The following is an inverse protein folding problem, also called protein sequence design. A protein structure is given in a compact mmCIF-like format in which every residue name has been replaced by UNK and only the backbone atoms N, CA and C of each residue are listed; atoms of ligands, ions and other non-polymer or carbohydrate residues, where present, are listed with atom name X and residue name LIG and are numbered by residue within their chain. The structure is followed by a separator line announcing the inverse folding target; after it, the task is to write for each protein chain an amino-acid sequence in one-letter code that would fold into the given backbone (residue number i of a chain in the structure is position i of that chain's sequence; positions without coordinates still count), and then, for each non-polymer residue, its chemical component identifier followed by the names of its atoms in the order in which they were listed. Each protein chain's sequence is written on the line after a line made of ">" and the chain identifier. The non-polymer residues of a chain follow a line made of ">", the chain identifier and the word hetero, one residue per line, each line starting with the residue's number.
data_IF_349370877696
#
_entry.id   IF_349370877696
#
_cell.length_a   1.000
_cell.length_b   1.000
_cell.length_c   1.000
_cell.angle_alpha   90.00
_cell.angle_beta   90.00
_cell.angle_gamma   90.00
#
_symmetry.space_group_name_H-M   'P 1'
#
loop_
_entity.id
_entity.type
_entity.pdbx_description
1 polymer ?
#
# COMPACT_ATOMS: atom_id res chain seq x y z
N UNK A 1 -22.28 -12.89 13.60
CA UNK A 1 -20.92 -14.38 13.20
C UNK A 1 -21.00 -15.19 12.35
N UNK A 2 -19.97 -15.20 11.58
CA UNK A 2 -19.72 -15.74 10.37
C UNK A 2 -19.80 -17.54 10.65
N UNK A 3 -21.26 -18.16 10.75
CA UNK A 3 -21.86 -19.43 10.79
C UNK A 3 -20.55 -20.62 9.40
N UNK A 4 -19.02 -20.23 10.19
CA UNK A 4 -18.16 -20.93 9.18
C UNK A 4 -17.44 -21.63 10.05
N UNK A 5 -16.96 -22.63 9.89
CA UNK A 5 -16.19 -23.99 10.69
C UNK A 5 -14.59 -23.29 10.50
N UNK A 6 -13.85 -23.44 11.57
CA UNK A 6 -12.35 -22.81 11.39
C UNK A 6 -11.42 -23.54 10.47
N UNK A 7 -10.87 -23.21 9.30
CA UNK A 7 -9.80 -24.27 8.51
C UNK A 7 -8.94 -24.46 9.80
N UNK A 8 -8.72 -25.71 10.47
CA UNK A 8 -7.65 -26.20 10.99
C UNK A 8 -6.49 -26.82 10.39
N UNK A 9 -6.30 -25.98 9.38
CA UNK A 9 -4.55 -26.49 8.78
C UNK A 9 -3.67 -25.69 9.53
N UNK A 10 -2.75 -26.29 9.66
CA UNK A 10 -1.25 -25.37 10.22
C UNK A 10 -0.81 -25.00 8.68
N UNK A 11 -0.49 -23.52 9.21
CA UNK A 11 0.25 -23.38 7.99
C UNK A 11 -0.53 -21.89 7.14
N UNK A 12 -1.62 -22.13 7.37
CA UNK A 12 -3.12 -21.04 6.67
C UNK A 12 -2.39 -19.25 6.90
N UNK A 13 -1.65 -19.08 7.78
CA UNK A 13 -0.83 -17.47 8.20
C UNK A 13 -0.11 -16.93 7.23
N UNK A 14 0.10 -17.69 5.85
CA UNK A 14 1.27 -17.43 5.19
C UNK A 14 0.75 -17.99 3.58
N UNK A 15 -0.21 -18.33 3.34
CA UNK A 15 -0.93 -18.09 1.54
C UNK A 15 -0.41 -16.81 1.57
N UNK A 16 0.71 -16.21 0.71
CA UNK A 16 1.39 -15.36 -0.35
C UNK A 16 0.21 -15.16 -1.36
N UNK A 17 -0.90 -14.22 -0.55
CA UNK A 17 -2.43 -14.19 -2.03
C UNK A 17 -1.74 -12.82 -2.15
N UNK A 18 -2.13 -12.68 -3.73
CA UNK A 18 -2.79 -10.93 -4.74
C UNK A 18 -2.60 -9.91 -3.60
N UNK A 19 -3.28 -10.35 -3.41
CA UNK A 19 -3.46 -8.89 -1.82
C UNK A 19 -2.06 -8.51 -1.33
N UNK A 20 -1.47 -9.48 -0.72
CA UNK A 20 0.10 -9.43 0.26
C UNK A 20 0.87 -8.50 -0.73
N UNK A 21 0.93 -9.31 -1.68
CA UNK A 21 1.80 -8.89 -3.20
C UNK A 21 1.53 -7.20 -4.18
N UNK A 22 -0.31 -7.01 -3.62
CA UNK A 22 -0.43 -5.68 -4.28
C UNK A 22 0.30 -4.77 -2.93
N UNK A 23 0.11 -4.92 -1.51
CA UNK A 23 0.24 -4.11 -0.64
C UNK A 23 2.13 -4.02 -0.39
N UNK A 24 2.55 -5.18 -0.62
CA UNK A 24 4.21 -4.86 -0.89
C UNK A 24 4.48 -3.72 -1.97
N UNK A 25 3.92 -4.01 -2.98
CA UNK A 25 4.06 -3.02 -4.24
C UNK A 25 3.67 -1.41 -4.08
N UNK A 26 2.39 -1.21 -3.39
CA UNK A 26 1.91 -0.58 -2.83
C UNK A 26 3.50 0.22 -1.89
N UNK A 27 3.95 -0.32 -1.60
CA UNK A 27 4.27 0.06 -0.19
C UNK A 27 6.36 0.82 -0.46
N UNK A 28 6.49 -0.16 -1.80
CA UNK A 28 7.40 -0.01 -2.17
C UNK A 28 7.48 1.21 -3.29
N UNK A 29 6.39 1.27 -3.94
CA UNK A 29 6.14 2.33 -4.51
C UNK A 29 6.11 3.84 -3.91
N UNK A 30 5.57 4.13 -2.84
CA UNK A 30 5.34 4.97 -1.66
C UNK A 30 6.82 5.64 -1.38
N UNK A 31 7.73 4.46 -0.67
CA UNK A 31 8.72 4.86 -0.34
C UNK A 31 9.79 5.69 -1.32
N UNK A 32 9.82 4.84 -2.94
CA UNK A 32 10.40 4.81 -3.92
C UNK A 32 10.04 6.78 -4.39
N UNK A 33 8.39 6.88 -4.40
CA UNK A 33 8.14 8.05 -4.83
C UNK A 33 7.46 9.36 -4.03
N UNK A 34 7.05 9.31 -2.50
CA UNK A 34 6.54 10.02 -2.18
C UNK A 34 6.92 11.86 -2.25
N UNK A 35 8.39 11.71 -2.08
CA UNK A 35 9.40 12.52 -2.22
C UNK A 35 8.97 13.75 -3.44
N UNK A 36 8.67 13.16 -4.40
CA UNK A 36 8.44 13.91 -5.95
C UNK A 36 9.32 14.00 -6.69
N UNK A 37 10.67 13.13 -6.17
CA UNK A 37 11.77 13.64 -6.78
C UNK A 37 11.79 13.25 -8.69
N UNK A 38 11.25 11.93 -8.37
CA UNK A 38 10.65 11.19 -9.88
C UNK A 38 9.44 11.51 -10.33
N UNK A 39 9.10 11.95 -11.58
CA UNK A 39 8.12 12.73 -12.04
C UNK A 39 7.16 11.39 -12.85
N UNK A 40 8.02 10.17 -13.19
CA UNK A 40 7.79 8.85 -13.57
C UNK A 40 6.94 8.50 -12.48
N UNK A 41 6.99 8.72 -11.21
CA UNK A 41 5.97 7.99 -10.35
C UNK A 41 4.22 8.46 -10.86
N UNK A 42 4.00 9.60 -11.03
CA UNK A 42 2.58 10.63 -11.33
C UNK A 42 2.13 9.52 -12.27
N UNK A 43 2.44 9.16 -13.46
CA UNK A 43 1.59 8.23 -14.43
C UNK A 43 1.45 7.01 -14.02
N UNK A 44 2.15 6.60 -12.46
CA UNK A 44 1.68 5.42 -12.16
C UNK A 44 0.98 5.14 -10.98
N UNK A 45 0.22 6.23 -10.51
CA UNK A 45 -0.11 6.23 -9.00
C UNK A 45 -1.45 5.91 -9.30
N UNK A 46 -2.11 5.71 -8.43
CA UNK A 46 -2.89 5.53 -8.02
C UNK A 46 -4.06 7.02 -7.11
N UNK A 47 -3.52 7.28 -6.71
CA UNK A 47 -3.33 8.27 -5.66
C UNK A 47 -2.56 9.61 -6.18
N UNK A 48 -2.06 10.54 -6.19
CA UNK A 48 -1.47 11.91 -6.01
C UNK A 48 -1.57 13.25 -4.98
N UNK A 49 -0.89 12.82 -4.27
CA UNK A 49 -1.15 14.28 -2.74
C UNK A 49 -0.48 15.38 -3.56
N UNK A 50 -1.22 16.54 -3.55
CA UNK A 50 -0.85 17.83 -3.89
C UNK A 50 -0.77 18.65 -3.02
N UNK A 51 0.23 19.67 -2.47
CA UNK A 51 0.01 20.34 -0.84
C UNK A 51 1.49 21.03 -1.02
N UNK A 52 1.45 21.90 0.31
CA UNK A 52 2.76 22.56 0.06
C UNK A 52 3.51 22.26 1.42
N UNK A 53 5.12 22.39 1.35
CA UNK A 53 5.18 21.82 2.46
C UNK A 53 5.27 21.21 3.88
N UNK A 54 5.46 20.75 4.53
CA UNK A 54 5.01 20.44 5.77
C UNK A 54 3.33 20.03 6.21
N UNK A 55 3.13 19.33 5.24
CA UNK A 55 1.46 19.24 5.48
C UNK A 55 1.12 17.40 5.18
N UNK A 56 2.06 16.65 5.89
CA UNK A 56 1.88 15.46 6.05
C UNK A 56 1.47 14.80 4.90
N UNK A 57 2.34 14.87 3.98
CA UNK A 57 2.15 14.12 2.73
C UNK A 57 2.54 13.07 2.37
N UNK A 58 4.22 13.26 3.03
CA UNK A 58 4.91 11.51 3.76
C UNK A 58 4.08 10.93 4.42
N UNK A 59 3.77 10.90 5.71
CA UNK A 59 3.03 9.95 6.25
C UNK A 59 1.86 9.49 5.81
N UNK A 60 1.06 10.29 5.17
CA UNK A 60 -0.23 10.06 4.51
C UNK A 60 -0.27 8.97 3.20
N UNK A 61 1.07 9.38 2.39
CA UNK A 61 1.10 8.58 0.84
C UNK A 61 1.66 6.84 1.65
N UNK A 62 2.05 6.75 3.18
CA UNK A 62 2.63 5.33 4.05
C UNK A 62 1.29 5.23 4.12
N UNK A 63 0.53 5.29 4.74
CA UNK A 63 -0.52 5.62 5.09
C UNK A 63 -1.80 4.56 4.18
N UNK A 64 -1.66 5.34 2.80
CA UNK A 64 -2.44 4.68 1.36
C UNK A 64 -1.39 3.90 1.25
N UNK A 65 -0.48 3.57 1.25
CA UNK A 65 0.26 2.35 0.49
C UNK A 65 -0.47 1.14 1.47
N UNK A 66 -0.15 0.99 2.94
CA UNK A 66 -0.65 0.23 4.10
C UNK A 66 -2.32 -0.22 3.47
N UNK A 67 -3.04 0.46 2.60
CA UNK A 67 -4.69 0.58 2.08
C UNK A 67 -4.38 -0.28 0.86
N UNK A 68 -2.99 -0.30 0.33
CA UNK A 68 -2.90 -0.97 -1.18
C UNK A 68 -3.08 0.01 -2.41
N UNK A 69 -3.13 1.44 -1.95
CA UNK A 69 -3.09 2.81 -2.79
C UNK A 69 -1.64 2.84 -3.58
N UNK A 70 -1.24 2.86 -4.57
CA UNK A 70 0.05 3.72 -5.26
C UNK A 70 0.26 5.19 -5.37
#
# INVERSE_FOLDING_TARGET
>A
QTNQRPLEEPGLVHKLDDEYFKKIEAVEFAVKYDDGRDPRGILLADVVLVGVSRTSKTPLSQYLAHKRYK
#
